data_IF_718848699064
#
_entry.id   IF_718848699064
#
_cell.length_a   1.000
_cell.length_b   1.000
_cell.length_c   1.000
_cell.angle_alpha   90.00
_cell.angle_beta   90.00
_cell.angle_gamma   90.00
#
_symmetry.space_group_name_H-M   'P 1'
#
loop_
_entity.id
_entity.type
_entity.pdbx_description
1 polymer ?
#
# COMPACT_ATOMS: atom_id res chain seq x y z
N UNK A 1 -8.89 -6.36 21.45
CA UNK A 1 -10.15 -5.67 19.76
C UNK A 1 -10.88 -7.17 20.25
N UNK A 2 -11.71 -6.78 19.56
CA UNK A 2 -12.73 -7.64 19.71
C UNK A 2 -13.13 -8.55 17.93
N UNK A 3 -12.45 -9.27 17.47
CA UNK A 3 -12.45 -9.82 16.17
C UNK A 3 -13.24 -11.07 15.72
N UNK A 4 -14.76 -10.62 16.50
CA UNK A 4 -15.35 -11.87 16.60
C UNK A 4 -16.55 -11.86 15.07
N UNK A 5 -16.40 -10.87 14.68
CA UNK A 5 -17.22 -11.05 13.35
C UNK A 5 -16.01 -11.02 12.33
N UNK A 6 -14.98 -10.82 12.43
CA UNK A 6 -13.88 -11.35 11.42
C UNK A 6 -13.79 -12.67 11.27
N UNK A 7 -13.18 -13.09 12.58
CA UNK A 7 -13.21 -14.75 12.43
C UNK A 7 -14.16 -15.65 12.08
N UNK A 8 -15.54 -15.41 12.02
CA UNK A 8 -16.34 -15.90 11.68
C UNK A 8 -16.06 -15.81 10.74
N UNK A 9 -16.05 -14.70 9.61
CA UNK A 9 -16.13 -14.47 8.28
C UNK A 9 -14.78 -14.96 7.75
N UNK A 10 -14.06 -15.32 8.29
CA UNK A 10 -12.57 -15.85 7.87
C UNK A 10 -12.59 -17.46 7.91
N UNK A 11 -13.52 -18.36 8.70
CA UNK A 11 -13.70 -19.60 9.53
C UNK A 11 -14.63 -20.09 7.76
N UNK A 12 -15.59 -18.90 7.46
CA UNK A 12 -17.09 -19.33 6.08
C UNK A 12 -16.17 -19.34 5.14
N UNK A 13 -14.70 -18.34 5.04
CA UNK A 13 -13.75 -18.42 3.94
C UNK A 13 -12.93 -19.69 3.50
N UNK A 14 -13.05 -20.12 4.43
CA UNK A 14 -12.17 -21.46 4.82
C UNK A 14 -10.48 -21.55 5.08
N UNK A 15 -10.27 -19.90 5.61
CA UNK A 15 -9.02 -19.73 6.08
C UNK A 15 -7.92 -20.75 7.13
N UNK A 16 -7.33 -21.24 7.20
CA UNK A 16 -6.20 -21.47 8.33
C UNK A 16 -5.55 -20.23 8.66
N UNK A 17 -5.86 -19.46 9.87
CA UNK A 17 -5.78 -18.42 10.08
C UNK A 17 -5.20 -18.19 11.62
N UNK A 18 -4.93 -17.22 12.11
CA UNK A 18 -4.01 -16.76 13.43
C UNK A 18 -4.08 -15.71 13.66
N UNK A 19 -4.54 -15.23 15.10
CA UNK A 19 -5.16 -13.87 14.96
C UNK A 19 -3.72 -13.39 15.73
N UNK A 20 -3.04 -12.45 16.17
CA UNK A 20 -2.03 -12.22 16.32
C UNK A 20 -2.08 -11.03 17.85
N UNK A 21 -1.70 -10.99 18.64
CA UNK A 21 -2.34 -10.50 19.87
C UNK A 21 -0.74 -8.68 19.36
N UNK A 22 -1.30 -8.43 18.87
CA UNK A 22 -0.40 -7.48 18.39
C UNK A 22 -0.49 -5.90 19.40
N UNK A 23 -1.78 -5.54 20.15
CA UNK A 23 -1.98 -4.37 20.48
C UNK A 23 -2.17 -3.23 19.03
N UNK A 24 -1.61 -1.86 19.58
CA UNK A 24 -1.56 -1.05 18.81
C UNK A 24 -0.34 -1.33 17.66
N UNK A 25 -0.62 -0.77 16.52
CA UNK A 25 0.92 -0.76 15.43
C UNK A 25 1.77 0.11 15.20
N UNK A 26 1.52 1.25 16.53
CA UNK A 26 2.10 2.42 16.22
C UNK A 26 1.51 3.98 15.09
N UNK A 27 1.05 3.85 14.71
CA UNK A 27 0.32 4.18 13.96
C UNK A 27 -0.64 5.14 13.44
N UNK A 28 -1.48 5.37 14.67
CA UNK A 28 -2.89 5.46 14.91
C UNK A 28 -3.03 6.95 15.04
N UNK A 29 -3.79 7.31 14.04
CA UNK A 29 -4.80 9.00 13.79
C UNK A 29 -3.79 10.10 13.43
N UNK A 30 -2.22 9.63 12.61
CA UNK A 30 -1.44 10.22 12.29
C UNK A 30 0.18 9.93 12.91
N UNK A 31 -0.13 9.96 14.09
CA UNK A 31 0.98 9.66 15.28
C UNK A 31 2.22 9.44 14.71
N UNK A 32 2.60 8.17 13.81
CA UNK A 32 3.78 7.66 13.84
C UNK A 32 4.22 8.37 12.71
N UNK A 33 3.51 9.40 11.99
CA UNK A 33 4.03 10.18 11.00
C UNK A 33 4.91 11.32 11.21
N UNK A 34 4.31 11.74 12.75
CA UNK A 34 5.35 12.97 13.49
C UNK A 34 6.82 12.49 13.98
N UNK A 35 7.41 13.16 13.71
CA UNK A 35 9.20 12.95 13.49
C UNK A 35 9.45 12.94 15.11
N UNK A 36 8.36 13.31 16.14
CA UNK A 36 9.27 13.35 17.59
C UNK A 36 8.43 11.96 17.83
N UNK A 37 7.54 11.43 17.61
CA UNK A 37 6.50 10.04 17.85
C UNK A 37 7.51 9.19 17.09
N UNK A 38 7.67 9.29 16.02
CA UNK A 38 8.34 8.05 15.21
C UNK A 38 9.26 7.16 16.16
N UNK A 39 9.70 7.10 16.92
CA UNK A 39 10.65 5.91 17.61
C UNK A 39 9.76 5.28 18.54
N UNK A 40 8.60 5.78 19.00
CA UNK A 40 7.59 5.23 19.79
C UNK A 40 6.70 5.08 18.84
N UNK A 41 7.08 5.24 17.83
CA UNK A 41 5.33 4.53 16.51
C UNK A 41 6.09 3.31 16.08
N UNK A 42 8.00 3.13 16.20
CA UNK A 42 8.61 1.99 15.58
C UNK A 42 8.59 0.81 17.18
N UNK A 43 9.01 1.66 17.95
CA UNK A 43 8.71 0.45 18.85
C UNK A 43 7.48 0.06 19.22
N UNK A 44 6.32 0.68 19.24
CA UNK A 44 5.16 -0.47 19.18
C UNK A 44 4.75 -1.34 18.55
N UNK A 45 5.39 -0.97 16.70
CA UNK A 45 5.14 -2.14 15.91
C UNK A 45 6.07 -3.45 15.86
N UNK A 46 7.39 -2.57 16.74
CA UNK A 46 8.80 -4.16 16.84
C UNK A 46 7.99 -5.36 17.84
N UNK A 47 7.36 -4.72 18.93
CA UNK A 47 6.60 -5.85 19.94
C UNK A 47 5.91 -7.14 19.19
N UNK A 48 5.52 -7.18 18.39
CA UNK A 48 4.44 -8.09 18.26
C UNK A 48 4.26 -7.90 16.69
N UNK A 49 3.99 -6.98 16.15
CA UNK A 49 3.56 -7.03 14.83
C UNK A 49 4.68 -7.00 13.48
N UNK A 50 5.08 -6.32 13.51
CA UNK A 50 6.61 -6.74 12.77
C UNK A 50 7.45 -7.63 12.93
N UNK A 51 7.61 -8.33 13.78
CA UNK A 51 8.87 -9.42 13.90
C UNK A 51 8.04 -10.54 13.32
N UNK A 52 6.40 -10.68 13.64
CA UNK A 52 5.52 -11.73 13.08
C UNK A 52 5.45 -11.60 11.86
N UNK A 53 5.10 -10.58 11.26
CA UNK A 53 4.76 -10.22 9.14
C UNK A 53 6.18 -10.56 9.21
N UNK A 54 7.65 -10.47 9.72
CA UNK A 54 8.83 -10.56 9.12
C UNK A 54 9.20 -12.05 8.98
N UNK A 55 8.29 -12.70 10.04
CA UNK A 55 8.69 -13.99 10.00
C UNK A 55 7.68 -15.30 8.90
N UNK A 56 6.63 -14.41 8.47
CA UNK A 56 5.48 -14.99 7.85
C UNK A 56 6.06 -15.87 6.75
N UNK A 57 5.32 -16.80 6.29
CA UNK A 57 5.86 -17.40 4.95
C UNK A 57 5.91 -16.63 3.64
N UNK A 58 6.17 -16.92 2.20
CA UNK A 58 5.74 -16.05 1.28
C UNK A 58 4.44 -15.97 0.44
N UNK A 59 3.89 -17.37 1.38
CA UNK A 59 2.84 -17.81 0.77
C UNK A 59 1.91 -17.27 1.44
N UNK A 60 1.87 -16.96 2.59
CA UNK A 60 1.00 -16.70 4.12
C UNK A 60 0.16 -14.97 3.72
N UNK A 61 -0.93 -15.28 3.85
CA UNK A 61 -1.74 -13.77 3.67
C UNK A 61 -1.92 -13.17 5.01
N UNK A 62 -1.51 -11.33 5.28
CA UNK A 62 -1.33 -10.88 5.78
C UNK A 62 -2.69 -9.76 5.64
N UNK A 63 -3.62 -9.95 6.99
CA UNK A 63 -4.54 -9.30 6.83
C UNK A 63 -4.94 -8.45 8.20
N UNK A 64 -5.28 -6.90 7.24
CA UNK A 64 -5.39 -5.91 8.21
C UNK A 64 -5.87 -4.85 8.03
N UNK A 65 -7.38 -4.77 8.90
CA UNK A 65 -8.33 -3.72 7.96
C UNK A 65 -7.86 -2.13 8.35
N UNK A 66 -7.11 -1.96 9.20
CA UNK A 66 -6.96 -0.48 9.73
C UNK A 66 -5.92 -0.45 8.56
N UNK A 67 -6.32 1.34 8.23
CA UNK A 67 -5.09 1.78 7.50
C UNK A 67 -3.62 2.08 8.02
N UNK A 68 -3.68 2.34 9.51
CA UNK A 68 -2.85 2.48 10.09
C UNK A 68 -1.34 1.30 10.14
N UNK A 69 -2.35 0.30 10.40
CA UNK A 69 -2.10 -1.50 10.82
C UNK A 69 -0.55 -1.41 9.20
N UNK A 70 -1.54 -1.71 7.90
CA UNK A 70 -1.24 -1.71 6.63
C UNK A 70 -0.32 -0.83 6.42
N UNK A 71 -0.33 0.51 6.82
CA UNK A 71 0.77 1.58 6.33
C UNK A 71 1.54 1.44 7.51
N UNK A 72 2.04 0.82 9.02
CA UNK A 72 2.94 0.25 9.13
C UNK A 72 3.71 -0.57 8.37
N UNK A 73 3.25 -1.91 7.97
CA UNK A 73 3.62 -3.29 7.60
C UNK A 73 4.01 -2.51 6.27
N UNK A 74 3.79 -1.82 5.31
CA UNK A 74 4.25 -1.62 4.16
C UNK A 74 5.64 -0.61 4.16
N UNK A 75 5.68 0.20 5.12
CA UNK A 75 6.84 0.56 5.86
C UNK A 75 8.12 0.53 6.37
N UNK A 76 7.64 -1.11 7.04
CA UNK A 76 8.68 -1.54 8.13
C UNK A 76 9.14 -3.06 7.33
N UNK A 77 8.83 -3.72 6.06
CA UNK A 77 8.24 -4.72 5.94
C UNK A 77 8.79 -5.09 3.93
N UNK A 78 9.05 -5.97 3.77
CA UNK A 78 8.87 -6.36 2.79
C UNK A 78 7.50 -6.84 2.37
N UNK A 79 6.29 -6.83 3.19
CA UNK A 79 4.88 -7.37 2.97
C UNK A 79 4.12 -6.55 3.07
N UNK A 80 3.11 -6.54 2.23
CA UNK A 80 1.75 -5.40 2.38
C UNK A 80 0.41 -6.39 2.90
N UNK A 81 0.13 -5.73 3.79
CA UNK A 81 -1.05 -6.81 4.50
C UNK A 81 -2.76 -6.07 3.34
N UNK A 82 -3.82 -6.38 3.21
CA UNK A 82 -4.29 -6.63 2.58
C UNK A 82 -5.56 -6.33 3.68
N UNK A 83 -6.84 -5.55 3.01
CA UNK A 83 -7.76 -5.37 4.03
C UNK A 83 -8.67 -6.27 3.53
N UNK A 84 -9.79 -7.24 4.25
CA UNK A 84 -10.42 -7.80 4.21
C UNK A 84 -11.41 -7.79 2.83
N UNK A 85 -12.19 -6.84 2.45
CA UNK A 85 -12.66 -6.81 1.63
C UNK A 85 -11.84 -7.62 0.37
N UNK A 86 -10.74 -6.98 0.52
CA UNK A 86 -9.23 -7.49 -0.85
C UNK A 86 -9.47 -9.04 -1.04
N UNK A 87 -9.39 -9.34 0.25
CA UNK A 87 -9.50 -10.87 0.61
C UNK A 87 -10.36 -11.68 0.08
N UNK A 88 -11.68 -10.74 0.03
CA UNK A 88 -12.77 -11.37 -0.40
C UNK A 88 -13.30 -11.63 -1.56
N UNK A 89 -12.34 -10.37 -2.24
CA UNK A 89 -12.54 -10.34 -3.95
C UNK A 89 -11.22 -11.49 -4.78
N UNK A 90 -10.65 -11.79 -3.91
CA UNK A 90 -9.67 -12.49 -4.33
C UNK A 90 -10.37 -13.80 -4.07
N UNK A 91 -10.79 -14.38 -3.19
CA UNK A 91 -11.57 -15.58 -2.59
C UNK A 91 -12.76 -16.08 -4.79
N UNK A 92 -13.50 -14.47 -4.46
CA UNK A 92 -14.19 -14.59 -5.86
C UNK A 92 -13.52 -14.81 -6.53
N UNK A 93 -12.48 -14.17 -7.07
CA UNK A 93 -11.86 -14.21 -8.50
C UNK A 93 -11.10 -15.67 -8.41
N UNK A 94 -10.38 -16.13 -7.58
CA UNK A 94 -9.48 -17.43 -7.58
C UNK A 94 -10.19 -18.55 -6.94
N UNK A 95 -11.00 -18.44 -6.44
CA UNK A 95 -11.46 -19.29 -5.96
C UNK A 95 -10.84 -19.88 -4.15
N UNK A 96 -11.76 -20.94 -3.54
CA UNK A 96 -11.03 -21.06 -2.12
C UNK A 96 -9.60 -21.66 -1.90
N UNK A 97 -9.32 -21.70 -2.89
CA UNK A 97 -7.39 -22.02 -3.05
C UNK A 97 -6.45 -20.95 -2.93
N UNK A 98 -7.40 -19.72 -2.99
CA UNK A 98 -6.36 -18.34 -3.70
C UNK A 98 -5.67 -18.29 -4.65
N UNK A 99 -4.52 -17.09 -4.87
CA UNK A 99 -3.81 -17.05 -5.93
C UNK A 99 -2.97 -18.37 -5.96
N UNK A 100 -1.94 -18.72 -6.64
CA UNK A 100 -0.66 -19.53 -6.85
C UNK A 100 0.11 -18.54 -6.38
N UNK A 101 1.54 -19.21 -6.00
CA UNK A 101 2.60 -18.32 -5.87
C UNK A 101 2.75 -17.55 -4.28
N UNK A 102 4.77 -16.83 -4.76
CA UNK A 102 4.78 -15.91 -3.59
C UNK A 102 4.25 -14.72 -3.49
N UNK A 103 4.04 -14.08 -2.15
CA UNK A 103 3.35 -12.67 -2.16
C UNK A 103 1.71 -12.33 -2.67
N UNK A 104 0.85 -13.38 -1.98
CA UNK A 104 -0.34 -13.07 -2.75
C UNK A 104 -0.76 -11.61 -2.68
N UNK A 105 -0.37 -11.39 -1.87
CA UNK A 105 -0.85 -9.87 -2.12
C UNK A 105 -0.32 -8.35 -3.68
N UNK A 106 0.09 -8.85 -4.17
CA UNK A 106 0.96 -8.74 -5.31
C UNK A 106 -0.25 -7.94 -6.19
N UNK A 107 -1.45 -8.80 -6.40
CA UNK A 107 -2.11 -8.73 -7.53
C UNK A 107 -3.43 -7.72 -7.02
N UNK A 108 -3.58 -7.73 -5.67
CA UNK A 108 -4.36 -6.83 -4.88
C UNK A 108 -3.95 -5.59 -4.47
N UNK A 109 -2.52 -5.42 -4.19
CA UNK A 109 -1.90 -3.96 -3.68
C UNK A 109 -1.85 -3.29 -5.35
N UNK A 110 -2.19 -1.86 -5.49
CA UNK A 110 -2.39 -1.59 -6.16
C UNK A 110 -0.44 -0.90 -6.49
N UNK A 111 0.10 -1.33 -7.85
CA UNK A 111 1.38 -1.13 -7.90
C UNK A 111 1.81 0.78 -7.68
N UNK A 112 2.66 1.34 -6.90
CA UNK A 112 3.30 2.35 -7.18
C UNK A 112 2.65 3.25 -7.79
N UNK A 113 2.54 4.05 -8.34
CA UNK A 113 2.43 5.22 -9.54
C UNK A 113 3.24 5.38 -10.00
N UNK A 114 3.44 4.82 -11.32
CA UNK A 114 4.79 5.08 -11.97
C UNK A 114 5.67 6.40 -11.02
N UNK A 115 6.35 6.42 -10.80
CA UNK A 115 6.85 7.66 -10.91
C UNK A 115 7.75 8.32 -12.05
N UNK A 116 7.34 9.34 -13.07
CA UNK A 116 7.83 9.44 -14.31
C UNK A 116 9.66 9.87 -14.14
N UNK A 117 10.52 9.06 -15.12
CA UNK A 117 11.38 8.74 -15.13
C UNK A 117 12.36 10.47 -15.37
N UNK A 118 12.95 11.10 -14.98
CA UNK A 118 13.83 12.12 -15.44
C UNK A 118 14.13 12.32 -16.85
N UNK A 119 13.93 11.10 -18.11
CA UNK A 119 13.48 11.67 -18.93
C UNK A 119 12.24 12.00 -19.52
N UNK A 120 11.21 10.98 -18.57
CA UNK A 120 9.60 11.93 -18.35
C UNK A 120 9.35 13.00 -18.50
N UNK A 121 10.12 13.51 -17.52
CA UNK A 121 9.82 15.05 -16.83
C UNK A 121 10.76 16.23 -17.98
N UNK A 122 11.62 15.82 -18.50
CA UNK A 122 12.62 16.06 -19.63
C UNK A 122 11.78 16.58 -20.71
N UNK A 123 11.05 15.60 -21.37
CA UNK A 123 10.13 15.84 -22.27
C UNK A 123 8.96 16.48 -22.31
N UNK A 124 8.37 16.69 -21.39
CA UNK A 124 6.73 17.24 -20.84
C UNK A 124 7.63 18.60 -20.86
N UNK A 125 8.56 19.00 -20.21
CA UNK A 125 9.19 20.09 -20.17
C UNK A 125 9.84 21.05 -21.02
N UNK A 126 10.13 20.16 -22.21
CA UNK A 126 10.52 20.70 -23.50
C UNK A 126 9.65 21.02 -24.43
N UNK A 127 8.45 19.78 -24.96
CA UNK A 127 7.14 20.32 -24.82
C UNK A 127 6.63 21.45 -25.11
N UNK A 128 5.92 21.78 -23.52
CA UNK A 128 5.92 23.24 -22.97
C UNK A 128 6.43 23.99 -23.59
N UNK A 129 7.76 23.98 -23.30
CA UNK A 129 8.89 25.06 -23.52
C UNK A 129 8.39 25.57 -25.31
N UNK A 130 8.67 24.25 -26.40
CA UNK A 130 8.58 24.37 -27.48
C UNK A 130 6.87 25.10 -27.81
N UNK A 131 5.85 25.10 -27.43
CA UNK A 131 4.75 25.11 -27.64
C UNK A 131 4.53 27.12 -27.02
N UNK A 132 5.14 27.33 -26.02
CA UNK A 132 5.50 28.75 -25.37
C UNK A 132 6.11 29.45 -27.03
N UNK A 133 6.93 29.21 -27.11
CA UNK A 133 8.08 29.83 -27.83
C UNK A 133 7.34 29.69 -29.31
N UNK A 134 6.63 28.72 -29.72
CA UNK A 134 5.86 29.20 -31.22
C UNK A 134 4.48 29.78 -30.66
N UNK A 135 4.10 29.69 -29.68
CA UNK A 135 2.63 30.55 -29.31
C UNK A 135 3.18 32.30 -29.38
N UNK A 136 4.81 32.37 -28.63
CA UNK A 136 4.80 33.83 -29.09
C UNK A 136 5.29 34.38 -30.13
N UNK A 137 6.16 33.56 -31.04
CA UNK A 137 6.34 33.76 -32.35
C UNK A 137 5.72 34.21 -33.45
N UNK A 138 3.99 32.88 -33.19
CA UNK A 138 2.64 33.47 -33.72
C UNK A 138 2.32 34.58 -33.49
N UNK A 139 1.85 34.59 -32.14
CA UNK A 139 1.48 36.11 -31.52
C UNK A 139 2.39 37.15 -32.06
N UNK A 140 3.70 37.60 -32.11
CA UNK A 140 4.33 38.44 -32.38
C UNK A 140 4.19 38.43 -34.28
N UNK A 141 4.16 37.59 -34.86
CA UNK A 141 3.89 38.02 -36.13
C UNK A 141 2.34 38.81 -36.33
N UNK A 142 1.20 38.18 -35.61
CA UNK A 142 -0.20 38.66 -35.52
C UNK A 142 -0.30 40.27 -35.39
N UNK A 143 0.59 40.28 -34.37
CA UNK A 143 1.26 41.52 -34.07
C UNK A 143 1.32 43.00 -35.06
N UNK A 144 2.56 42.31 -36.29
CA UNK A 144 3.56 42.60 -36.59
C UNK A 144 2.69 42.97 -38.06
N UNK A 145 1.78 42.70 -38.39
CA UNK A 145 0.70 42.85 -39.64
C UNK A 145 -0.48 43.74 -39.78
#
# INVERSE_FOLDING_TARGET
>A
MKMGCDAELFDRLGLDFEIINSGCCGMAGGFGFEKDHYDVSIGCGERVLLPVVRGAGKETLIIADGFSCREQIRQMTDRQALHVAQVLQMAINEGPRGPSGNFPEDKYVAPPEPTPSGATVLSICAIAAFGLAAGLTLFNDRRNR
#
